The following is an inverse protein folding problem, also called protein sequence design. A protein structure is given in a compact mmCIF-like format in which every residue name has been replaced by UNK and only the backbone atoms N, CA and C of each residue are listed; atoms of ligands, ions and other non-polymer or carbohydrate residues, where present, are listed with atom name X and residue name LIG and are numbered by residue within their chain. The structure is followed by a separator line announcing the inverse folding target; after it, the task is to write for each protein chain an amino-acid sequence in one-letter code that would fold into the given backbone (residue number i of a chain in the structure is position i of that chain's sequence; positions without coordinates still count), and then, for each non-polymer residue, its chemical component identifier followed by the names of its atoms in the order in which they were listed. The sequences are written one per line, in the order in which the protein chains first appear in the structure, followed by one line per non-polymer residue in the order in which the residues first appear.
data_IF_685780986421
#
_entry.id   IF_685780986421
#
_cell.length_a   1.000
_cell.length_b   1.000
_cell.length_c   1.000
_cell.angle_alpha   90.00
_cell.angle_beta   90.00
_cell.angle_gamma   90.00
#
_symmetry.space_group_name_H-M   'P 1'
#
loop_
_entity.id
_entity.type
_entity.pdbx_description
1 polymer ?
#
# COMPACT_ATOMS: atom_id res chain seq x y z
N UNK A 1 30.38 6.47 -9.69
CA UNK A 1 28.71 6.46 -10.40
C UNK A 1 28.69 5.17 -10.85
N UNK A 2 27.87 4.35 -9.59
CA UNK A 2 27.29 2.56 -9.55
C UNK A 2 26.15 3.03 -11.07
N UNK A 3 26.15 3.10 -12.05
CA UNK A 3 25.57 2.66 -13.34
C UNK A 3 25.35 0.93 -13.60
N UNK A 4 24.54 0.25 -12.82
CA UNK A 4 24.48 -1.01 -12.93
C UNK A 4 23.06 -1.11 -14.67
N UNK A 5 23.91 -1.27 -14.94
CA UNK A 5 22.66 -1.85 -16.70
C UNK A 5 21.68 -2.94 -16.57
N UNK A 6 21.88 -3.78 -14.95
CA UNK A 6 21.22 -5.09 -14.54
C UNK A 6 20.36 -4.55 -13.04
N UNK A 7 19.05 -4.93 -13.06
CA UNK A 7 18.25 -4.86 -11.76
C UNK A 7 19.58 -6.26 -10.51
N UNK A 8 19.84 -5.34 -9.73
CA UNK A 8 20.58 -6.26 -8.67
C UNK A 8 19.45 -7.64 -7.88
N UNK A 9 20.11 -8.96 -7.96
CA UNK A 9 20.04 -9.65 -7.51
C UNK A 9 19.30 -9.83 -6.33
N UNK A 10 19.58 -9.31 -5.26
CA UNK A 10 18.97 -8.92 -3.83
C UNK A 10 17.67 -8.37 -3.95
N UNK A 11 17.90 -7.43 -4.67
CA UNK A 11 16.15 -6.71 -4.87
C UNK A 11 15.30 -7.77 -5.40
N UNK A 12 15.63 -8.62 -6.44
CA UNK A 12 14.69 -9.73 -6.90
C UNK A 12 14.56 -10.68 -5.87
N UNK A 13 15.62 -10.82 -5.32
CA UNK A 13 15.09 -12.17 -3.68
C UNK A 13 14.40 -11.46 -2.70
N UNK A 14 14.76 -10.31 -2.69
CA UNK A 14 13.70 -9.61 -1.50
C UNK A 14 12.48 -9.20 -1.85
N UNK A 15 12.34 -8.91 -3.36
CA UNK A 15 10.92 -9.02 -3.77
C UNK A 15 10.11 -10.34 -3.81
N UNK A 16 11.16 -11.11 -4.39
CA UNK A 16 10.38 -12.79 -4.66
C UNK A 16 9.70 -13.29 -3.06
N UNK A 17 10.78 -12.68 -2.00
CA UNK A 17 10.77 -13.82 -0.86
C UNK A 17 8.88 -13.08 -0.06
N UNK A 18 8.29 -14.73 -0.41
CA UNK A 18 6.53 -14.44 0.42
C UNK A 18 6.90 -14.95 1.85
N UNK A 19 7.65 -15.01 2.43
CA UNK A 19 7.43 -14.55 4.34
C UNK A 19 7.62 -13.25 4.17
N UNK A 20 7.99 -12.16 3.53
CA UNK A 20 8.01 -11.03 3.57
C UNK A 20 6.60 -10.90 3.22
N UNK A 21 5.20 -9.62 3.87
CA UNK A 21 4.80 -8.79 3.08
C UNK A 21 4.60 -7.80 2.34
N UNK A 22 4.31 -7.18 1.32
CA UNK A 22 4.78 -6.15 0.44
C UNK A 22 3.13 -5.35 0.14
N UNK A 23 2.73 -4.31 1.44
CA UNK A 23 2.00 -3.80 2.00
C UNK A 23 1.61 -2.51 0.83
N UNK A 24 1.21 -2.10 0.15
CA UNK A 24 0.78 -0.72 -0.62
C UNK A 24 -0.60 -0.56 -0.88
N UNK A 25 -1.04 0.76 -1.22
CA UNK A 25 -2.39 1.13 -2.28
C UNK A 25 -2.31 0.93 -3.40
N UNK A 26 -3.59 0.89 -3.96
CA UNK A 26 -3.38 0.65 -5.51
C UNK A 26 -2.68 -0.24 -6.27
N UNK A 27 -1.89 -1.24 -5.85
CA UNK A 27 -0.51 -1.40 -6.53
C UNK A 27 -0.87 -2.24 -7.29
N UNK A 28 -1.97 -2.41 -7.89
CA UNK A 28 -2.31 -3.33 -9.36
C UNK A 28 -1.04 -2.67 -10.94
N UNK A 29 -1.01 -1.28 -10.22
CA UNK A 29 -0.76 -1.25 -11.62
C UNK A 29 1.19 -1.03 -11.01
N UNK A 30 1.30 -0.75 -10.48
CA UNK A 30 2.58 -1.07 -10.30
C UNK A 30 3.45 -2.38 -10.20
N UNK A 31 2.43 -3.07 -10.02
CA UNK A 31 2.79 -4.59 -10.29
C UNK A 31 2.68 -5.31 -11.44
N UNK A 32 2.02 -4.66 -12.07
CA UNK A 32 2.44 -4.93 -13.24
C UNK A 32 3.09 -4.29 -14.55
N UNK A 33 3.56 -2.55 -14.06
CA UNK A 33 4.69 -1.84 -14.65
C UNK A 33 6.22 -2.35 -14.48
N UNK A 34 6.29 -3.23 -13.08
CA UNK A 34 7.26 -3.94 -12.25
C UNK A 34 7.96 -5.29 -13.70
N UNK A 35 6.67 -6.34 -13.46
CA UNK A 35 6.78 -7.04 -14.22
C UNK A 35 6.79 -7.21 -15.69
N UNK A 36 6.20 -5.80 -16.68
CA UNK A 36 6.17 -5.58 -17.84
C UNK A 36 7.41 -5.18 -18.30
N UNK A 37 7.99 -3.94 -17.26
CA UNK A 37 9.26 -2.51 -17.80
C UNK A 37 10.49 -3.44 -17.44
N UNK A 38 10.48 -4.16 -16.40
CA UNK A 38 12.15 -4.50 -15.77
C UNK A 38 11.78 -5.64 -14.80
N UNK A 39 11.03 -7.02 -15.49
CA UNK A 39 11.10 -8.16 -15.17
C UNK A 39 10.96 -8.58 -13.71
N UNK A 40 10.61 -7.90 -12.79
CA UNK A 40 10.35 -7.95 -11.46
C UNK A 40 8.83 -8.36 -10.77
N UNK A 41 8.76 -9.74 -10.03
CA UNK A 41 7.45 -10.02 -9.59
C UNK A 41 7.89 -9.67 -8.17
N UNK A 42 6.73 -9.31 -7.74
CA UNK A 42 6.67 -9.55 -6.33
C UNK A 42 5.90 -10.55 -5.53
N UNK A 43 6.47 -11.29 -4.76
CA UNK A 43 5.79 -12.73 -4.31
C UNK A 43 4.97 -13.07 -3.07
N UNK A 44 4.63 -11.55 -2.53
CA UNK A 44 3.20 -11.46 -1.56
C UNK A 44 2.91 -10.01 -1.32
N UNK A 45 2.30 -9.41 -2.65
CA UNK A 45 2.11 -7.98 -2.64
C UNK A 45 0.72 -7.37 -2.20
N UNK A 46 0.60 -6.97 -1.03
CA UNK A 46 -0.86 -6.93 -0.27
C UNK A 46 -1.92 -5.14 -0.62
N UNK A 47 -2.31 -5.67 -1.52
CA UNK A 47 -3.50 -4.14 -1.68
C UNK A 47 -4.32 -3.85 -0.86
N UNK A 48 -3.91 -2.52 0.10
CA UNK A 48 -4.77 -2.30 1.19
C UNK A 48 -6.42 -2.18 0.70
N UNK A 49 -6.79 -2.00 -0.21
CA UNK A 49 -8.50 -2.10 -0.94
C UNK A 49 -8.54 -3.34 -0.84
N UNK A 50 -8.23 -4.05 -1.51
CA UNK A 50 -8.75 -5.22 -1.15
C UNK A 50 -8.54 -5.98 0.11
N UNK A 51 -8.07 -5.45 1.08
CA UNK A 51 -7.89 -5.74 2.19
C UNK A 51 -8.29 -5.03 3.02
N UNK A 52 -9.18 -3.98 3.04
CA UNK A 52 -9.96 -3.23 3.35
C UNK A 52 -11.46 -3.75 2.90
N UNK A 53 -11.48 -3.83 1.49
CA UNK A 53 -12.83 -4.72 1.36
C UNK A 53 -13.30 -5.94 2.42
N UNK A 54 -12.16 -6.78 2.52
CA UNK A 54 -12.30 -8.11 3.14
C UNK A 54 -12.60 -8.31 4.57
N UNK A 55 -11.81 -6.62 5.07
CA UNK A 55 -12.23 -6.37 6.56
C UNK A 55 -13.18 -5.67 6.69
N UNK A 56 -13.90 -4.52 5.70
CA UNK A 56 -14.67 -3.74 6.23
C UNK A 56 -15.90 -4.08 5.62
N UNK A 57 -16.25 -4.95 4.76
CA UNK A 57 -17.26 -5.64 3.92
C UNK A 57 -17.74 -4.58 2.74
N UNK A 58 -18.88 -5.16 2.24
CA UNK A 58 -19.85 -3.84 1.31
C UNK A 58 -19.60 -2.83 1.04
N UNK A 59 -19.23 -1.78 2.64
CA UNK A 59 -19.54 -0.21 2.67
C UNK A 59 -18.21 0.22 1.90
N UNK A 60 -17.69 -0.53 1.05
CA UNK A 60 -15.89 0.09 0.65
C UNK A 60 -16.09 -0.07 -0.87
N UNK A 61 -17.01 -0.29 -1.40
CA UNK A 61 -17.27 -0.15 -3.17
C UNK A 61 -16.31 1.06 -3.34
N UNK A 62 -17.06 2.32 -1.88
CA UNK A 62 -16.53 3.48 -2.56
C UNK A 62 -15.34 3.35 -2.15
N UNK A 63 -14.27 2.63 -1.79
CA UNK A 63 -12.49 2.70 -1.10
C UNK A 63 -11.83 2.38 -2.67
N UNK A 64 -12.69 1.88 -4.12
CA UNK A 64 -11.92 2.08 -5.01
C UNK A 64 -11.54 3.32 -5.76
N UNK A 65 -12.61 4.04 -4.93
CA UNK A 65 -12.56 5.65 -5.39
C UNK A 65 -12.10 6.40 -4.47
N UNK A 66 -12.42 6.31 -3.15
CA UNK A 66 -11.47 6.80 -1.71
C UNK A 66 -9.41 6.62 -1.86
N UNK A 67 -9.19 7.44 -1.37
CA UNK A 67 -7.68 8.23 -1.40
C UNK A 67 -6.83 7.21 -0.12
N UNK A 68 -5.83 7.45 0.24
CA UNK A 68 -5.59 6.68 1.35
C UNK A 68 -5.69 7.22 2.45
N UNK A 69 -6.20 8.50 2.51
CA UNK A 69 -6.27 9.72 3.50
C UNK A 69 -8.05 9.13 3.90
N UNK A 70 -8.88 8.39 3.38
CA UNK A 70 -9.53 8.25 3.55
C UNK A 70 -10.00 7.01 4.31
N UNK A 71 -9.08 6.44 3.57
CA UNK A 71 -8.56 4.69 4.36
C UNK A 71 -8.10 5.19 5.43
N UNK A 72 -6.80 6.04 6.10
CA UNK A 72 -6.81 6.16 7.28
C UNK A 72 -7.77 6.72 8.09
N UNK A 73 -8.15 7.78 7.87
CA UNK A 73 -9.57 8.04 8.81
C UNK A 73 -10.50 6.91 9.03
N UNK A 74 -10.97 5.94 8.14
CA UNK A 74 -11.71 5.27 8.66
C UNK A 74 -11.19 3.81 9.51
N UNK A 75 -10.04 3.58 8.97
CA UNK A 75 -8.75 2.25 9.77
C UNK A 75 -8.33 3.03 10.94
N UNK A 76 -7.45 3.80 11.14
CA UNK A 76 -6.74 4.29 12.26
C UNK A 76 -7.19 5.51 13.18
N UNK A 77 -8.32 6.12 12.79
CA UNK A 77 -9.32 7.03 13.36
C UNK A 77 -8.37 8.51 13.26
N UNK A 78 -7.72 8.64 12.27
CA UNK A 78 -6.83 9.44 12.32
C UNK A 78 -7.20 9.99 11.14
N UNK A 79 -6.73 11.68 11.11
CA UNK A 79 -6.94 12.79 9.77
C UNK A 79 -5.42 12.91 9.62
N UNK A 80 -5.30 13.01 8.28
CA UNK A 80 -3.89 13.45 7.29
C UNK A 80 -4.39 14.27 6.67
N UNK A 81 -3.80 15.30 6.74
CA UNK A 81 -3.85 16.36 6.05
C UNK A 81 -3.68 16.33 4.40
N UNK A 82 -4.46 16.06 3.34
CA UNK A 82 -4.67 15.51 2.15
C UNK A 82 -3.66 16.25 1.53
N UNK A 83 -2.35 14.99 1.55
CA UNK A 83 -0.79 15.79 0.69
C UNK A 83 -1.36 16.49 -0.86
N UNK A 84 -1.03 17.54 -0.88
CA UNK A 84 -0.90 18.41 -2.41
C UNK A 84 -0.81 16.90 -3.16
N UNK A 85 -1.76 17.02 -4.34
CA UNK A 85 -1.86 16.12 -5.51
C UNK A 85 0.05 16.09 -6.08
N UNK A 86 0.74 15.45 -5.65
CA UNK A 86 2.25 15.39 -6.40
C UNK A 86 1.92 14.40 -7.51
N UNK A 87 2.24 14.98 -8.42
CA UNK A 87 2.32 14.43 -9.63
C UNK A 87 3.78 13.78 -9.89
N UNK A 88 3.48 12.43 -9.66
CA UNK A 88 4.94 11.29 -10.09
C UNK A 88 5.60 11.51 -11.32
N UNK A 89 4.94 12.29 -12.56
CA UNK A 89 5.12 12.47 -14.15
C UNK A 89 6.44 13.49 -14.04
N UNK A 90 7.13 13.25 -14.66
CA UNK A 90 8.65 13.91 -15.11
C UNK A 90 9.58 13.68 -14.15
N UNK A 91 10.67 14.25 -15.15
CA UNK A 91 11.91 14.32 -14.20
C UNK A 91 12.24 15.28 -12.78
N UNK A 92 12.82 14.77 -11.70
CA UNK A 92 13.39 15.29 -10.78
C UNK A 92 12.41 14.49 -9.33
N UNK A 93 12.98 14.24 -8.57
CA UNK A 93 12.75 13.71 -6.86
C UNK A 93 13.05 15.04 -6.27
N UNK A 94 11.85 16.00 -5.96
CA UNK A 94 11.80 16.89 -5.16
C UNK A 94 11.47 16.83 -3.34
N UNK A 95 11.87 17.73 -2.30
CA UNK A 95 11.83 17.49 -1.29
C UNK A 95 10.20 16.76 -0.42
N UNK A 96 9.37 17.68 -1.56
CA UNK A 96 7.55 17.45 -1.59
C UNK A 96 7.38 16.02 -2.01
N UNK A 97 8.06 15.21 -3.31
CA UNK A 97 7.95 14.10 -3.04
C UNK A 97 8.30 13.31 -2.62
N UNK A 98 9.38 13.05 -1.54
CA UNK A 98 10.11 12.27 -0.67
C UNK A 98 9.57 13.00 0.68
N UNK A 99 8.33 13.64 0.98
CA UNK A 99 7.46 13.80 1.71
C UNK A 99 6.65 13.08 1.63
N UNK A 100 5.86 13.22 0.53
CA UNK A 100 4.87 12.59 0.13
C UNK A 100 4.82 11.02 0.42
N UNK A 101 6.56 10.78 -0.44
CA UNK A 101 6.29 9.29 -0.43
C UNK A 101 6.68 8.23 1.06
N UNK A 102 7.32 9.39 1.78
CA UNK A 102 7.50 8.90 3.10
C UNK A 102 6.13 8.86 4.15
N UNK A 103 5.34 9.67 3.88
CA UNK A 103 3.68 9.74 4.59
C UNK A 103 2.89 8.87 4.31
N UNK A 104 3.32 8.32 2.64
CA UNK A 104 2.17 7.32 2.02
C UNK A 104 2.93 5.79 2.55
N UNK A 105 3.90 5.79 2.64
CA UNK A 105 4.49 4.38 3.06
C UNK A 105 4.22 3.93 4.44
N UNK A 106 4.08 5.46 5.48
CA UNK A 106 4.18 5.33 6.69
C UNK A 106 2.79 4.98 6.82
N UNK A 107 1.53 5.66 5.91
CA UNK A 107 -0.07 5.45 6.35
C UNK A 107 -0.15 3.73 5.92
N UNK A 108 0.40 3.66 4.58
CA UNK A 108 0.20 1.94 4.20
C UNK A 108 0.80 0.78 4.93
N UNK A 109 1.56 1.14 5.73
CA UNK A 109 2.44 -0.10 6.64
C UNK A 109 1.49 0.04 8.36
N UNK A 110 1.06 0.86 8.39
CA UNK A 110 0.29 1.47 9.72
C UNK A 110 -1.63 0.97 9.61
N UNK A 111 -1.62 1.30 8.29
CA UNK A 111 -3.36 0.65 7.93
C UNK A 111 -2.68 -1.38 7.72
N UNK A 112 -1.89 -1.68 6.99
CA UNK A 112 -1.66 -3.00 7.12
C UNK A 112 -1.36 -3.51 8.45
N UNK A 113 -0.47 -3.23 9.37
CA UNK A 113 -0.32 -3.56 10.22
C UNK A 113 -1.81 -4.00 11.25
N UNK A 114 -2.22 -2.84 11.11
CA UNK A 114 -4.03 -2.71 12.07
C UNK A 114 -4.72 -3.78 11.73
N UNK A 115 -4.93 -4.14 10.32
CA UNK A 115 -5.57 -4.97 9.70
C UNK A 115 -4.90 -6.45 10.11
N UNK A 116 -3.84 -6.34 9.78
CA UNK A 116 -3.26 -8.08 10.09
C UNK A 116 -3.25 -8.14 11.64
N UNK A 117 -3.27 -7.56 12.45
CA UNK A 117 -3.14 -7.37 13.89
C UNK A 117 -4.27 -8.11 14.87
N UNK A 118 -5.73 -7.64 13.88
CA UNK A 118 -6.92 -8.39 14.27
C UNK A 118 -7.19 -6.88 15.08
N UNK A 119 -6.69 -6.31 15.61
CA UNK A 119 -6.67 -4.63 16.68
C UNK A 119 -8.09 -4.32 15.82
N UNK A 120 -8.73 -3.91 14.73
CA UNK A 120 -9.86 -4.16 14.22
C UNK A 120 -10.67 -4.87 14.75
N UNK A 121 -10.61 -5.99 15.73
CA UNK A 121 -11.73 -6.91 15.72
C UNK A 121 -12.33 -6.66 17.11
N UNK A 122 -11.26 -5.57 18.01
CA UNK A 122 -11.90 -4.77 19.08
C UNK A 122 -12.86 -3.58 19.01
N UNK A 123 -12.61 -3.05 18.30
CA UNK A 123 -13.30 -1.83 17.71
C UNK A 123 -14.98 -1.83 17.91
N UNK A 124 -15.93 -0.75 18.68
CA UNK A 124 -17.19 -1.14 18.99
C UNK A 124 -17.86 -0.71 17.16
N UNK A 125 -18.80 -1.23 16.56
CA UNK A 125 -19.33 -1.36 15.73
C UNK A 125 -18.94 -1.83 14.27
N UNK A 126 -17.83 -2.79 14.32
CA UNK A 126 -17.24 -4.06 13.34
C UNK A 126 -18.13 -5.41 13.33
N UNK A 127 -18.78 -6.09 13.21
CA UNK A 127 -18.80 -7.72 12.73
C UNK A 127 -18.65 -7.52 11.53
N UNK A 128 -16.79 -8.73 11.72
CA UNK A 128 -16.63 -9.35 10.58
C UNK A 128 -17.06 -10.97 10.66
N UNK A 129 -17.68 -11.40 9.14
CA UNK A 129 -18.20 -12.61 9.03
C UNK A 129 -16.63 -13.67 9.37
N UNK A 130 -16.40 -14.62 9.60
CA UNK A 130 -14.90 -15.63 10.20
C UNK A 130 -14.67 -15.70 8.39
N UNK A 131 -13.15 -15.40 8.39
CA UNK A 131 -12.46 -15.99 7.41
C UNK A 131 -12.54 -17.46 7.61
N UNK A 132 -13.23 -18.31 7.08
CA UNK A 132 -12.26 -19.86 6.87
C UNK A 132 -10.96 -20.10 5.62
#
# INVERSE_FOLDING_TARGET
MIHTSSIPQALKNFLLNKSYSFVGFKVEESLKMLEKDYNLSVGNAIDLTTLATQVLGRDMEESKKAGLEDLCEKVLRKKVAKPKKVEFIGRGINIDKVHYARVNAFISFEIGRTFKSGFFRSLPGFLIRSIS
#
